data_IF_078417363933
#
_entry.id   IF_078417363933
#
_cell.length_a   1.000
_cell.length_b   1.000
_cell.length_c   1.000
_cell.angle_alpha   90.00
_cell.angle_beta   90.00
_cell.angle_gamma   90.00
#
_symmetry.space_group_name_H-M   'P 1'
#
loop_
_entity.id
_entity.type
_entity.pdbx_description
1 polymer ?
#
# COMPACT_ATOMS: atom_id res chain seq x y z
N UNK A 1 0.59 9.16 -16.71
CA UNK A 1 0.40 9.06 -15.44
C UNK A 1 -0.09 7.35 -15.43
N UNK A 2 0.62 6.27 -14.47
CA UNK A 2 -0.78 5.13 -14.28
C UNK A 2 -0.85 5.78 -12.88
N UNK A 3 -2.34 5.13 -12.63
CA UNK A 3 -3.27 5.06 -11.25
C UNK A 3 -2.49 4.87 -10.20
N UNK A 4 -1.37 3.87 -10.46
CA UNK A 4 -0.85 3.29 -9.40
C UNK A 4 0.50 4.22 -8.87
N UNK A 5 0.55 4.84 -10.13
CA UNK A 5 2.10 5.96 -9.47
C UNK A 5 1.53 7.02 -8.28
N UNK A 6 0.57 7.41 -9.08
CA UNK A 6 -0.26 8.43 -8.06
C UNK A 6 -1.08 7.43 -6.57
N UNK A 7 -1.05 6.71 -6.61
CA UNK A 7 -1.45 5.69 -5.05
C UNK A 7 0.23 5.72 -4.68
N UNK A 8 1.23 5.65 -5.09
CA UNK A 8 2.42 6.05 -4.36
C UNK A 8 2.55 7.37 -3.86
N UNK A 9 2.81 8.66 -4.55
CA UNK A 9 2.20 9.72 -4.15
C UNK A 9 1.58 9.84 -3.31
N UNK A 10 0.59 8.96 -3.07
CA UNK A 10 -0.80 9.34 -1.86
C UNK A 10 0.03 8.66 -0.48
N UNK A 11 0.71 7.09 -0.60
CA UNK A 11 1.46 6.64 0.54
C UNK A 11 2.48 7.57 1.32
N UNK A 12 3.33 8.28 -0.10
CA UNK A 12 3.94 9.28 0.80
C UNK A 12 3.71 10.29 1.51
N UNK A 13 2.50 11.09 0.38
CA UNK A 13 1.88 12.30 1.83
C UNK A 13 1.45 11.70 2.76
N UNK A 14 0.73 10.52 2.61
CA UNK A 14 -0.06 9.76 4.15
C UNK A 14 1.54 9.30 5.36
N UNK A 15 2.49 9.19 4.92
CA UNK A 15 3.49 8.95 5.78
C UNK A 15 4.01 10.25 6.42
N UNK A 16 3.39 11.30 5.69
CA UNK A 16 3.86 12.51 6.80
C UNK A 16 2.97 13.61 7.16
N UNK A 17 1.47 13.01 6.84
CA UNK A 17 0.47 13.61 7.78
C UNK A 17 0.44 13.33 8.97
N UNK A 18 0.09 13.91 10.21
CA UNK A 18 -0.58 13.63 11.06
C UNK A 18 -1.92 12.42 11.47
N UNK A 19 -1.23 11.55 11.90
CA UNK A 19 -2.70 10.53 11.49
C UNK A 19 -4.07 10.86 12.61
N UNK A 20 -3.56 11.47 12.96
CA UNK A 20 -5.15 12.23 14.33
C UNK A 20 -6.30 12.67 13.18
N UNK A 21 -5.45 13.48 12.04
CA UNK A 21 -6.51 14.38 11.07
C UNK A 21 -7.32 13.19 10.50
N UNK A 22 -8.45 14.41 10.16
CA UNK A 22 -9.87 13.34 9.47
C UNK A 22 -8.92 13.21 8.09
N UNK A 23 -7.88 14.01 7.05
CA UNK A 23 -7.74 13.56 5.98
C UNK A 23 -6.66 12.72 6.03
N UNK A 24 -5.87 12.42 7.25
CA UNK A 24 -5.29 11.01 7.04
C UNK A 24 -5.53 9.64 7.30
N UNK A 25 -6.79 10.12 7.76
CA UNK A 25 -8.22 9.08 7.62
C UNK A 25 -8.76 8.10 6.50
N UNK A 26 -9.03 9.35 5.87
CA UNK A 26 -9.81 9.32 4.83
C UNK A 26 -8.73 8.57 3.77
N UNK A 27 -7.63 9.15 3.76
CA UNK A 27 -6.24 8.42 3.40
C UNK A 27 -6.07 7.34 3.12
N UNK A 28 -6.26 6.51 4.59
CA UNK A 28 -5.70 5.36 5.31
C UNK A 28 -6.69 4.74 4.93
N UNK A 29 -7.76 4.59 4.57
CA UNK A 29 -9.54 3.67 4.36
C UNK A 29 -8.81 3.83 3.12
N UNK A 30 -8.92 4.60 1.80
CA UNK A 30 -8.69 4.49 0.54
C UNK A 30 -7.27 3.33 0.16
N UNK A 31 -6.35 3.79 1.46
CA UNK A 31 -4.96 2.74 1.18
C UNK A 31 -5.73 1.48 1.57
N UNK A 32 -6.38 1.03 2.34
CA UNK A 32 -6.70 0.01 2.73
C UNK A 32 -7.51 -0.97 1.34
N UNK A 33 -8.37 -0.17 0.69
CA UNK A 33 -9.11 -0.40 -0.39
C UNK A 33 -7.97 -1.18 -1.32
N UNK A 34 -7.02 0.16 -1.56
CA UNK A 34 -6.37 -0.23 -2.62
C UNK A 34 -5.21 -1.41 -2.76
N UNK A 35 -4.77 -1.44 -1.19
CA UNK A 35 -3.58 -2.65 -0.89
C UNK A 35 -5.06 -3.78 -0.76
N UNK A 36 -5.92 -3.93 -0.46
CA UNK A 36 -6.69 -5.35 -0.47
C UNK A 36 -7.03 -5.83 -1.65
N UNK A 37 -7.25 -5.05 -2.77
CA UNK A 37 -7.42 -5.45 -4.15
C UNK A 37 -6.31 -5.14 -5.30
N UNK A 38 -5.05 -5.02 -4.77
CA UNK A 38 -3.50 -5.14 -5.34
C UNK A 38 -3.36 -6.23 -5.66
N UNK A 39 -3.27 -7.00 -7.31
CA UNK A 39 -2.63 -8.06 -7.11
C UNK A 39 -1.26 -8.52 -7.41
N UNK A 40 -0.76 -9.56 -7.65
CA UNK A 40 0.66 -9.73 -7.03
C UNK A 40 1.50 -9.03 -8.29
N UNK A 41 1.16 -9.12 -9.30
CA UNK A 41 2.05 -8.22 -10.28
C UNK A 41 2.08 -6.84 -9.96
N UNK A 42 1.02 -6.23 -9.52
CA UNK A 42 0.82 -4.54 -9.28
C UNK A 42 2.11 -4.53 -7.65
N UNK A 43 1.66 -5.46 -6.67
CA UNK A 43 2.84 -5.42 -5.59
C UNK A 43 4.55 -5.71 -6.43
N UNK A 44 4.22 -6.54 -7.37
CA UNK A 44 5.73 -6.79 -7.81
C UNK A 44 6.21 -5.07 -8.44
N UNK A 45 5.37 -4.72 -8.99
CA UNK A 45 5.73 -3.70 -9.69
C UNK A 45 6.40 -2.51 -8.88
N UNK A 46 5.33 -2.45 -7.98
CA UNK A 46 5.66 -1.17 -6.77
C UNK A 46 6.93 -1.62 -5.79
N UNK A 47 6.98 -2.63 -5.79
CA UNK A 47 8.75 -3.10 -5.02
C UNK A 47 9.63 -2.85 -5.78
N UNK A 48 9.47 -2.97 -7.41
CA UNK A 48 10.53 -2.76 -7.85
C UNK A 48 10.95 -1.51 -8.44
N UNK A 49 10.00 -0.60 -8.09
CA UNK A 49 9.84 1.24 -8.51
C UNK A 49 9.99 2.08 -7.42
N UNK A 50 9.91 1.56 -6.08
CA UNK A 50 10.29 2.43 -4.72
C UNK A 50 11.48 1.32 -4.27
N UNK A 51 11.99 0.18 -4.64
CA UNK A 51 13.49 -0.06 -4.62
C UNK A 51 14.51 0.65 -5.42
N UNK A 52 14.18 0.89 -6.50
CA UNK A 52 14.72 1.68 -7.58
C UNK A 52 14.93 3.39 -6.95
N UNK A 53 13.79 3.63 -6.40
CA UNK A 53 14.07 4.95 -5.77
C UNK A 53 14.96 4.95 -4.19
N UNK A 54 14.65 4.29 -4.06
CA UNK A 54 15.41 4.04 -2.42
C UNK A 54 16.59 3.49 -2.55
N UNK A 55 17.18 2.87 -3.63
CA UNK A 55 18.22 2.25 -3.36
C UNK A 55 18.07 1.35 -2.15
N UNK A 56 17.53 0.23 -2.37
CA UNK A 56 16.97 -1.24 -1.62
C UNK A 56 16.52 -2.14 -2.33
N UNK A 57 16.37 -3.35 -1.50
CA UNK A 57 16.19 -4.82 -1.87
C UNK A 57 14.16 -4.83 -2.65
N UNK A 58 14.50 -4.63 -3.38
CA UNK A 58 12.65 -4.87 -4.04
C UNK A 58 12.36 -6.30 -3.12
N UNK A 59 12.92 -7.48 -2.90
CA UNK A 59 12.12 -8.64 -2.18
C UNK A 59 11.91 -8.17 -0.82
N UNK A 60 12.82 -6.77 -0.14
CA UNK A 60 12.29 -7.08 1.54
C UNK A 60 11.27 -5.53 0.84
N UNK A 61 11.07 -5.16 0.25
CA UNK A 61 9.68 -3.97 0.03
C UNK A 61 8.72 -5.12 -0.45
N UNK A 62 8.73 -5.83 -1.08
CA UNK A 62 7.53 -6.73 -1.51
C UNK A 62 7.03 -7.37 -0.86
N UNK A 63 7.79 -7.87 0.11
CA UNK A 63 7.16 -8.47 1.78
C UNK A 63 6.56 -7.39 2.48
N UNK A 64 6.95 -6.52 2.28
CA UNK A 64 6.33 -5.67 3.83
C UNK A 64 5.30 -4.72 2.79
N UNK A 65 5.10 -4.71 1.93
CA UNK A 65 3.65 -4.74 0.87
C UNK A 65 2.83 -5.83 0.67
N UNK A 66 3.37 -7.20 0.98
CA UNK A 66 1.71 -8.29 0.64
C UNK A 66 2.01 -8.26 2.62
N UNK A 67 2.49 -7.77 3.29
CA UNK A 67 1.75 -8.10 5.00
C UNK A 67 1.25 -6.37 4.93
N UNK A 68 1.00 -5.58 4.08
CA UNK A 68 0.14 -4.08 3.84
C UNK A 68 -1.29 -5.05 3.38
N UNK A 69 -1.02 -5.63 2.24
CA UNK A 69 -2.53 -6.08 1.61
C UNK A 69 -3.09 -7.31 2.55
N UNK A 70 -2.20 -7.97 3.25
CA UNK A 70 -2.77 -8.92 4.10
C UNK A 70 -3.76 -8.50 4.66
N UNK A 71 -2.64 -7.70 5.80
CA UNK A 71 -3.80 -6.68 7.00
C UNK A 71 -5.19 -6.34 6.53
N UNK A 72 -5.09 -5.17 5.46
CA UNK A 72 -5.96 -4.90 4.64
C UNK A 72 -6.94 -6.01 4.63
N UNK A 73 -6.82 -7.04 3.58
CA UNK A 73 -7.80 -8.29 3.48
C UNK A 73 -8.49 -8.59 4.89
N UNK A 74 -7.69 -9.14 5.83
CA UNK A 74 -8.47 -9.17 6.76
C UNK A 74 -9.33 -8.14 7.77
N UNK A 75 -8.78 -6.99 7.23
CA UNK A 75 -9.60 -5.48 7.58
C UNK A 75 -11.40 -5.88 7.18
N UNK A 76 -10.87 -6.14 5.67
CA UNK A 76 -12.23 -5.77 4.86
C UNK A 76 -12.99 -7.09 4.56
N UNK A 77 -12.21 -8.06 4.85
CA UNK A 77 -12.73 -9.33 4.26
C UNK A 77 -12.75 -10.41 5.25
N UNK A 78 -13.37 -10.24 6.76
CA UNK A 78 -13.27 -11.01 7.91
C UNK A 78 -13.86 -12.45 7.61
N UNK A 79 -14.68 -12.31 6.91
CA UNK A 79 -15.27 -13.43 6.46
C UNK A 79 -14.41 -14.65 5.93
N UNK A 80 -13.30 -14.30 4.88
CA UNK A 80 -12.46 -15.30 4.38
C UNK A 80 -11.42 -15.76 5.12
N UNK A 81 -11.07 -15.33 6.56
CA UNK A 81 -10.73 -16.46 7.02
C UNK A 81 -10.87 -17.05 8.18
N UNK A 82 -12.08 -17.12 8.26
CA UNK A 82 -12.92 -17.69 9.14
C UNK A 82 -12.87 -19.17 8.71
#
# INVERSE_FOLDING_TARGET
MSLFEDWLLVVCVYQRLDKRTSAAKKIDDGLKLFWADATDSEIADAARNIAKLFDTDPKEIRESLNEKRMSARRILYPNEWN
#
